data_IF_757888498494
#
_entry.id   IF_757888498494
#
_cell.length_a   1.000
_cell.length_b   1.000
_cell.length_c   1.000
_cell.angle_alpha   90.00
_cell.angle_beta   90.00
_cell.angle_gamma   90.00
#
_symmetry.space_group_name_H-M   'P 1'
#
loop_
_entity.id
_entity.type
_entity.pdbx_description
1 polymer ?
#
# COMPACT_ATOMS: atom_id res chain seq x y z
N UNK A 1 35.35 -65.91 15.64
CA UNK A 1 35.93 -64.55 16.00
C UNK A 1 36.07 -63.99 14.07
N UNK A 2 34.78 -63.38 13.93
CA UNK A 2 34.81 -63.22 12.66
C UNK A 2 35.58 -61.55 12.90
N UNK A 3 36.49 -60.96 12.70
CA UNK A 3 37.19 -59.73 12.10
C UNK A 3 36.04 -59.02 11.55
N UNK A 4 35.60 -58.18 11.45
CA UNK A 4 35.00 -57.22 10.28
C UNK A 4 36.59 -57.05 9.76
N UNK A 5 36.48 -57.42 8.43
CA UNK A 5 37.71 -56.67 7.57
C UNK A 5 36.62 -55.13 7.16
N UNK A 6 37.78 -53.65 7.95
CA UNK A 6 37.64 -52.77 7.52
C UNK A 6 36.90 -52.12 5.78
N UNK A 7 36.05 -52.10 5.32
CA UNK A 7 36.65 -51.49 3.68
C UNK A 7 37.49 -49.89 4.04
N UNK A 8 38.91 -50.49 2.98
CA UNK A 8 39.68 -49.78 2.89
C UNK A 8 38.95 -48.61 1.57
N UNK A 9 38.89 -47.27 1.55
CA UNK A 9 38.06 -46.40 0.58
C UNK A 9 39.31 -46.43 -0.31
N UNK A 10 39.30 -46.30 -1.61
CA UNK A 10 39.97 -46.01 -2.78
C UNK A 10 40.16 -44.34 -2.64
N UNK A 11 41.18 -43.88 -3.30
CA UNK A 11 40.76 -42.26 -3.28
C UNK A 11 39.87 -41.96 -4.83
N UNK A 12 39.40 -42.95 -5.48
CA UNK A 12 38.03 -42.46 -6.52
C UNK A 12 36.77 -42.27 -5.53
N UNK A 13 36.78 -43.40 -4.47
CA UNK A 13 35.37 -43.52 -3.77
C UNK A 13 35.54 -42.38 -2.82
N UNK A 14 36.70 -42.11 -2.05
CA UNK A 14 36.28 -40.30 -1.23
C UNK A 14 36.53 -39.53 -1.98
N UNK A 15 36.73 -39.40 -3.64
CA UNK A 15 36.62 -37.89 -4.61
C UNK A 15 35.33 -38.02 -4.86
N UNK A 16 34.64 -39.13 -5.00
CA UNK A 16 33.71 -39.05 -5.61
C UNK A 16 32.46 -38.78 -4.35
N UNK A 17 32.51 -39.41 -2.98
CA UNK A 17 31.95 -39.46 -1.55
C UNK A 17 32.34 -37.70 -1.70
N UNK A 18 33.01 -36.88 -1.77
CA UNK A 18 33.86 -35.08 -1.71
C UNK A 18 32.77 -34.70 -2.32
N UNK A 19 32.76 -34.88 -3.75
CA UNK A 19 32.29 -34.26 -4.86
C UNK A 19 30.47 -34.25 -4.68
N UNK A 20 29.73 -35.57 -3.88
CA UNK A 20 28.69 -35.67 -3.86
C UNK A 20 27.86 -34.93 -2.55
N UNK A 21 28.74 -34.33 -1.84
CA UNK A 21 28.67 -33.89 -0.19
C UNK A 21 28.48 -32.52 -0.90
N UNK A 22 29.42 -32.32 -1.73
CA UNK A 22 29.24 -30.41 -2.09
C UNK A 22 28.20 -30.26 -3.18
N UNK A 23 27.89 -31.13 -3.70
CA UNK A 23 26.07 -30.69 -4.80
C UNK A 23 25.13 -30.91 -3.59
N UNK A 24 25.18 -31.93 -2.81
CA UNK A 24 23.73 -31.54 -1.71
C UNK A 24 23.89 -30.17 -0.95
N UNK A 25 25.43 -30.04 -0.27
CA UNK A 25 25.52 -28.42 0.64
C UNK A 25 24.76 -27.75 -0.99
N UNK A 26 25.09 -27.41 -1.72
CA UNK A 26 24.26 -26.53 -2.80
C UNK A 26 23.31 -26.64 -3.13
N UNK A 27 22.95 -27.97 -3.14
CA UNK A 27 21.29 -27.61 -3.34
C UNK A 27 20.78 -27.56 -1.83
N UNK A 28 21.10 -28.09 -1.00
CA UNK A 28 19.97 -27.53 0.26
C UNK A 28 20.24 -26.31 0.80
N UNK A 29 21.33 -25.28 0.70
CA UNK A 29 21.63 -24.16 0.21
C UNK A 29 20.96 -22.96 -0.29
N UNK A 30 20.90 -23.53 -1.38
CA UNK A 30 19.74 -22.56 -2.48
C UNK A 30 18.21 -22.86 -2.04
N UNK A 31 17.55 -24.10 -1.70
CA UNK A 31 16.77 -24.47 -0.73
C UNK A 31 16.42 -23.47 0.20
N UNK A 32 17.32 -23.38 1.30
CA UNK A 32 17.09 -22.89 2.63
C UNK A 32 16.86 -21.30 2.09
N UNK A 33 18.02 -21.01 1.04
CA UNK A 33 17.60 -19.39 0.90
C UNK A 33 16.25 -19.19 0.39
N UNK A 34 16.09 -20.01 -0.92
CA UNK A 34 14.86 -19.93 -1.70
C UNK A 34 13.69 -19.62 -0.67
N UNK A 35 13.31 -20.80 0.78
CA UNK A 35 12.18 -21.28 1.59
C UNK A 35 12.50 -19.68 2.47
N UNK A 36 14.10 -19.16 3.10
CA UNK A 36 13.66 -17.92 3.76
C UNK A 36 13.32 -16.60 3.05
N UNK A 37 13.53 -16.41 1.50
CA UNK A 37 13.03 -15.37 0.79
C UNK A 37 11.37 -15.76 0.36
N UNK A 38 10.94 -16.91 0.51
CA UNK A 38 9.43 -16.83 0.22
C UNK A 38 8.58 -16.46 1.53
N UNK A 39 9.12 -17.09 2.57
CA UNK A 39 8.64 -16.57 3.62
C UNK A 39 8.75 -14.61 4.24
N UNK A 40 10.12 -14.63 3.95
CA UNK A 40 10.48 -12.92 4.05
C UNK A 40 9.02 -12.05 2.79
N UNK A 41 8.49 -12.73 1.99
CA UNK A 41 7.89 -12.25 0.77
C UNK A 41 6.33 -12.06 1.42
N UNK A 42 6.18 -13.62 2.38
CA UNK A 42 4.92 -13.74 2.53
C UNK A 42 4.69 -12.85 3.82
N UNK A 43 5.35 -12.68 5.01
CA UNK A 43 5.12 -11.60 5.46
C UNK A 43 5.63 -10.21 5.60
N UNK A 44 6.37 -9.40 4.61
CA UNK A 44 5.28 -8.29 3.94
C UNK A 44 4.18 -8.54 3.58
N UNK A 45 3.89 -9.46 3.01
CA UNK A 45 2.36 -9.14 2.28
C UNK A 45 1.57 -9.26 3.70
N UNK A 46 1.94 -10.28 4.08
CA UNK A 46 0.82 -10.24 5.65
C UNK A 46 0.77 -8.44 6.39
N UNK A 47 2.31 -7.87 6.37
CA UNK A 47 2.36 -6.69 7.03
C UNK A 47 1.52 -5.67 6.04
N UNK A 48 1.34 -5.61 4.64
CA UNK A 48 1.22 -4.95 3.76
C UNK A 48 -0.86 -4.98 3.85
N UNK A 49 -1.36 -6.06 4.18
CA UNK A 49 -2.61 -6.48 3.98
C UNK A 49 -2.93 -6.07 5.88
N UNK A 50 -2.22 -5.78 6.67
CA UNK A 50 -2.67 -5.77 8.02
C UNK A 50 -2.36 -3.95 8.26
N UNK A 51 -1.61 -3.28 7.29
CA UNK A 51 -1.72 -1.76 7.32
C UNK A 51 -2.67 -0.84 7.61
N UNK A 52 -4.20 -1.06 7.49
CA UNK A 52 -5.34 -1.07 7.00
C UNK A 52 -5.29 0.50 6.23
N UNK A 53 -4.59 0.16 4.92
CA UNK A 53 -4.78 1.47 4.19
C UNK A 53 -4.67 0.56 2.67
N UNK A 54 -5.68 0.69 2.03
CA UNK A 54 -4.87 0.44 0.42
C UNK A 54 -4.07 0.62 -0.15
N UNK A 55 -2.60 -0.33 -1.03
CA UNK A 55 -1.52 -0.09 -1.17
C UNK A 55 -1.81 -0.92 -2.79
N UNK A 56 -1.07 -0.11 -3.71
CA UNK A 56 -0.65 -0.33 -5.22
C UNK A 56 0.62 0.14 -5.59
N UNK A 57 0.79 -0.63 -6.74
CA UNK A 57 2.58 0.12 -7.47
C UNK A 57 2.08 -0.12 -9.00
N UNK A 58 2.34 0.48 -9.52
CA UNK A 58 2.42 0.86 -11.00
C UNK A 58 3.61 1.11 -12.01
N UNK A 59 3.87 0.91 -12.53
CA UNK A 59 5.08 0.83 -13.19
C UNK A 59 4.96 2.88 -13.99
N UNK A 60 6.01 3.51 -13.86
CA UNK A 60 5.98 4.85 -14.03
C UNK A 60 5.87 4.92 -15.54
N UNK A 61 6.45 4.70 -16.18
CA UNK A 61 6.25 4.61 -17.84
C UNK A 61 5.23 4.35 -18.55
N UNK A 62 4.63 2.92 -18.11
CA UNK A 62 3.33 2.56 -18.99
C UNK A 62 2.01 2.33 -18.14
N UNK A 63 2.12 2.95 -16.67
CA UNK A 63 1.09 2.86 -16.01
C UNK A 63 0.27 1.19 -15.40
N UNK A 64 1.25 0.32 -16.04
CA UNK A 64 0.58 -0.55 -15.43
C UNK A 64 0.70 -1.11 -14.20
N UNK A 65 -0.37 -1.86 -13.47
CA UNK A 65 -0.07 -1.99 -11.73
C UNK A 65 0.87 -3.38 -11.76
N UNK A 66 1.55 -3.57 -11.02
CA UNK A 66 2.87 -4.38 -10.76
C UNK A 66 2.59 -5.20 -9.27
N UNK A 67 2.37 -4.39 -8.20
CA UNK A 67 1.33 -4.75 -7.25
C UNK A 67 0.05 -3.62 -6.75
N UNK A 68 -0.60 -4.91 -5.71
CA UNK A 68 -1.73 -4.67 -5.20
C UNK A 68 -2.38 -5.58 -4.08
N UNK A 69 -2.41 -4.70 -2.90
CA UNK A 69 -2.35 -5.45 -1.51
C UNK A 69 -3.51 -6.03 -1.44
N UNK A 70 -4.14 -6.75 -0.89
CA UNK A 70 -5.47 -7.38 -0.24
C UNK A 70 -6.77 -6.41 -0.04
N UNK A 71 -6.30 -5.16 0.99
CA UNK A 71 -7.32 -4.25 0.99
C UNK A 71 -7.66 -3.54 -0.14
N UNK A 72 -7.18 -3.18 -1.23
CA UNK A 72 -7.23 -2.44 -2.13
C UNK A 72 -8.41 -3.43 -3.19
N UNK A 73 -7.76 -4.74 -3.21
CA UNK A 73 -8.76 -5.43 -4.00
C UNK A 73 -9.68 -6.01 -3.81
N UNK A 74 -10.32 -6.06 -2.11
CA UNK A 74 -11.56 -6.05 -1.26
C UNK A 74 -11.89 -4.89 -2.02
N UNK A 75 -11.45 -3.72 -1.28
CA UNK A 75 -12.10 -2.48 -1.24
C UNK A 75 -12.57 -1.73 -2.62
N UNK A 76 -12.20 -2.11 -3.73
CA UNK A 76 -12.05 -1.13 -5.27
C UNK A 76 -12.21 -2.59 -6.48
N UNK A 77 -12.77 -3.87 -5.70
CA UNK A 77 -13.01 -5.22 -6.48
C UNK A 77 -13.85 -4.90 -7.95
N UNK A 78 -14.85 -3.96 -7.67
CA UNK A 78 -15.70 -3.60 -8.88
C UNK A 78 -14.84 -2.38 -9.91
N UNK A 79 -14.09 -1.44 -9.65
CA UNK A 79 -13.23 -0.59 -10.11
C UNK A 79 -12.15 -1.45 -10.74
N UNK A 80 -11.54 -2.45 -10.32
CA UNK A 80 -10.78 -3.17 -10.92
C UNK A 80 -10.97 -3.96 -12.37
N UNK A 81 -12.14 -4.31 -11.98
CA UNK A 81 -12.46 -5.39 -12.65
C UNK A 81 -13.05 -4.74 -14.09
N UNK A 82 -14.01 -3.33 -13.78
CA UNK A 82 -13.89 -2.26 -15.05
C UNK A 82 -13.27 -1.72 -15.46
N UNK A 83 -11.75 -2.14 -15.33
CA UNK A 83 -10.91 -1.31 -15.80
C UNK A 83 -11.25 0.42 -15.34
N UNK A 84 -11.87 1.08 -14.66
CA UNK A 84 -12.60 2.04 -14.03
C UNK A 84 -11.91 3.32 -12.86
N UNK A 85 -10.65 1.96 -12.44
CA UNK A 85 -9.83 2.83 -11.22
C UNK A 85 -8.81 4.22 -11.39
N UNK A 86 -8.22 3.91 -12.85
CA UNK A 86 -7.10 5.15 -13.13
C UNK A 86 -8.54 6.19 -12.97
N UNK A 87 -9.78 6.09 -13.62
CA UNK A 87 -10.56 7.28 -14.25
C UNK A 87 -11.50 8.07 -12.92
N UNK A 88 -11.78 6.80 -11.76
CA UNK A 88 -11.82 7.22 -10.15
C UNK A 88 -10.55 8.16 -9.43
N UNK A 89 -9.26 7.93 -9.51
CA UNK A 89 -8.22 8.79 -9.00
C UNK A 89 -8.09 10.25 -9.71
N UNK A 90 -8.29 10.27 -11.29
CA UNK A 90 -7.78 11.23 -11.97
C UNK A 90 -9.40 12.23 -12.03
N UNK A 91 -9.91 11.74 -11.65
CA UNK A 91 -11.50 13.04 -11.46
C UNK A 91 -11.49 13.70 -9.77
N UNK A 92 -10.66 13.28 -8.88
CA UNK A 92 -10.96 13.86 -7.42
C UNK A 92 -10.09 14.39 -7.16
N UNK A 93 -8.16 14.00 -8.39
CA UNK A 93 -7.54 14.95 -8.24
C UNK A 93 -7.03 16.25 -8.57
N UNK A 94 -7.86 17.07 -7.56
CA UNK A 94 -7.42 18.45 -7.95
C UNK A 94 -5.56 18.83 -7.57
N UNK A 95 -5.09 19.07 -9.13
CA UNK A 95 -3.85 19.26 -8.60
C UNK A 95 -3.70 20.15 -8.09
N UNK A 96 -3.01 20.15 -7.34
CA UNK A 96 -2.34 21.06 -5.90
C UNK A 96 -0.61 20.51 -6.55
N UNK A 97 -0.25 21.63 -7.23
CA UNK A 97 1.42 21.47 -7.01
C UNK A 97 2.11 21.15 -6.16
N UNK A 98 1.58 21.35 -5.00
CA UNK A 98 2.63 21.84 -3.75
C UNK A 98 2.59 20.60 -2.51
N UNK A 99 1.62 19.78 -3.22
CA UNK A 99 1.26 18.36 -2.11
C UNK A 99 1.15 17.24 -2.84
N UNK A 100 1.85 16.28 -2.41
CA UNK A 100 2.34 14.58 -2.33
C UNK A 100 1.00 14.35 -2.07
N UNK A 101 -0.09 14.52 -1.16
CA UNK A 101 -1.15 14.52 -0.81
C UNK A 101 -2.65 14.80 -1.28
N UNK A 102 -3.53 13.94 -1.88
CA UNK A 102 -4.67 14.29 -2.67
C UNK A 102 -5.83 13.68 -1.70
N UNK A 103 -6.97 14.36 -1.61
CA UNK A 103 -8.37 13.73 -1.16
C UNK A 103 -9.09 13.38 -2.66
N UNK A 104 -9.57 12.38 -2.40
CA UNK A 104 -10.24 11.24 -3.40
C UNK A 104 -11.79 11.51 -2.68
N UNK A 105 -13.19 11.83 -3.03
CA UNK A 105 -14.28 11.13 -3.01
C UNK A 105 -14.93 9.67 -3.65
N UNK A 106 -15.32 8.74 -3.12
CA UNK A 106 -15.84 7.89 -4.05
C UNK A 106 -17.24 8.04 -3.80
N UNK A 107 -18.01 8.40 -4.56
CA UNK A 107 -19.39 9.00 -4.74
C UNK A 107 -20.26 7.59 -4.53
N UNK A 108 -20.04 6.36 -5.21
CA UNK A 108 -20.99 5.23 -5.08
C UNK A 108 -20.95 4.48 -3.13
N UNK A 109 -19.45 4.98 -2.48
CA UNK A 109 -19.41 4.10 -1.38
C UNK A 109 -19.68 5.37 -0.33
N UNK A 110 -19.65 6.52 -0.92
CA UNK A 110 -19.63 7.98 0.34
C UNK A 110 -18.53 8.30 1.02
N UNK A 111 -17.10 7.33 0.67
CA UNK A 111 -15.93 7.30 0.85
C UNK A 111 -14.88 8.34 0.72
N UNK A 112 -14.77 9.11 1.84
CA UNK A 112 -13.13 9.59 1.52
C UNK A 112 -11.91 9.31 1.64
N UNK A 113 -10.86 9.52 1.07
CA UNK A 113 -9.87 8.61 1.10
C UNK A 113 -8.92 9.73 0.95
N UNK A 114 -7.85 9.82 1.83
CA UNK A 114 -6.17 10.48 1.28
C UNK A 114 -5.26 9.59 0.77
N UNK A 115 -5.05 9.95 -0.71
CA UNK A 115 -3.91 10.00 -1.73
C UNK A 115 -2.71 9.93 -1.35
N UNK A 116 -1.66 9.26 -1.30
CA UNK A 116 -0.25 9.88 -1.32
C UNK A 116 0.53 8.51 -2.19
N UNK A 117 1.09 9.48 -3.42
CA UNK A 117 1.89 9.25 -3.96
C UNK A 117 3.36 9.38 -3.83
N UNK A 118 4.19 8.03 -4.19
CA UNK A 118 5.52 8.49 -4.01
C UNK A 118 6.46 7.37 -5.25
N UNK A 119 7.21 8.19 -5.49
CA UNK A 119 8.23 7.50 -6.57
C UNK A 119 9.19 6.77 -6.03
N UNK A 120 9.45 5.05 -5.92
CA UNK A 120 10.50 3.93 -5.17
C UNK A 120 11.16 3.35 -6.72
N UNK A 121 12.09 2.78 -6.10
CA UNK A 121 12.41 1.94 -7.12
C UNK A 121 12.07 0.42 -6.98
N UNK A 122 11.53 -0.65 -7.72
CA UNK A 122 11.01 -1.44 -8.46
C UNK A 122 12.32 -2.60 -8.35
N UNK A 123 11.37 -3.76 -7.72
CA UNK A 123 12.41 -4.72 -7.85
C UNK A 123 13.62 -5.14 -8.79
N UNK A 124 13.09 -4.80 -10.37
CA UNK A 124 13.95 -4.85 -11.44
C UNK A 124 14.66 -3.64 -11.62
N UNK A 125 15.23 -2.68 -10.42
CA UNK A 125 15.51 -1.75 -10.80
C UNK A 125 15.02 -0.81 -11.32
N UNK A 126 13.40 -0.63 -12.22
CA UNK A 126 12.95 0.53 -12.86
C UNK A 126 12.48 1.50 -11.55
N UNK A 127 11.75 2.50 -12.06
CA UNK A 127 11.21 3.31 -11.70
C UNK A 127 9.61 3.06 -11.62
N UNK A 128 9.30 2.90 -10.60
CA UNK A 128 7.62 2.78 -10.03
C UNK A 128 6.70 4.15 -8.88
N UNK A 129 5.68 3.82 -9.24
CA UNK A 129 5.12 4.72 -8.40
C UNK A 129 4.07 4.14 -7.22
N UNK A 130 4.43 3.79 -6.25
CA UNK A 130 3.88 3.84 -5.05
C UNK A 130 2.56 4.86 -4.34
N UNK A 131 1.37 3.95 -4.18
CA UNK A 131 0.20 5.03 -4.34
C UNK A 131 -0.47 4.59 -3.02
N UNK A 132 -0.68 5.09 -1.55
CA UNK A 132 -1.46 4.21 -0.72
C UNK A 132 -2.95 5.17 -0.67
N UNK A 133 -4.23 4.52 -0.44
CA UNK A 133 -5.83 5.19 0.09
C UNK A 133 -5.56 5.12 1.13
N UNK A 134 -5.87 5.86 1.97
CA UNK A 134 -6.24 5.86 3.52
C UNK A 134 -7.47 6.89 3.68
N UNK A 135 -8.39 5.40 4.12
CA UNK A 135 -10.06 6.21 4.22
C UNK A 135 -10.22 7.11 5.89
N UNK A 136 -10.78 8.49 5.31
CA UNK A 136 -10.68 9.44 6.63
C UNK A 136 -12.15 9.75 6.06
N UNK A 137 -12.85 9.26 6.15
CA UNK A 137 -14.68 8.96 6.12
C UNK A 137 -14.72 9.67 7.30
N UNK A 138 -14.06 8.82 8.50
CA UNK A 138 -14.73 8.98 10.07
C UNK A 138 -14.30 10.62 10.34
N UNK A 139 -12.92 11.08 10.05
CA UNK A 139 -12.11 12.05 10.41
C UNK A 139 -12.98 13.50 9.39
N UNK A 140 -13.52 13.06 7.77
CA UNK A 140 -14.17 14.21 7.43
C UNK A 140 -15.61 14.25 8.24
N UNK A 141 -15.96 13.32 8.78
CA UNK A 141 -17.56 13.41 9.25
C UNK A 141 -17.40 14.00 10.78
N UNK A 142 -16.48 13.79 11.37
CA UNK A 142 -15.69 14.46 12.44
C UNK A 142 -15.29 16.03 12.57
N UNK A 143 -14.96 16.15 11.58
CA UNK A 143 -14.67 17.72 10.97
C UNK A 143 -15.61 18.60 10.84
N UNK A 144 -16.57 18.10 10.23
CA UNK A 144 -17.93 18.89 9.43
C UNK A 144 -18.62 18.66 10.88
N UNK A 145 -19.06 17.81 11.80
CA UNK A 145 -19.79 17.80 12.59
C UNK A 145 -19.10 19.47 13.64
N UNK A 146 -17.67 18.99 14.44
CA UNK A 146 -17.65 20.44 14.74
C UNK A 146 -17.39 21.39 14.43
N UNK A 147 -17.19 22.07 12.92
CA UNK A 147 -17.73 23.39 11.82
C UNK A 147 -19.04 23.35 11.79
N UNK A 148 -19.67 22.39 12.28
CA UNK A 148 -21.06 22.77 12.66
C UNK A 148 -21.50 23.66 13.95
N UNK A 149 -21.02 22.70 14.73
CA UNK A 149 -21.12 22.96 16.29
C UNK A 149 -20.86 24.10 16.46
N UNK A 150 -19.56 24.63 15.69
CA UNK A 150 -18.74 25.54 16.02
C UNK A 150 -19.36 27.12 15.69
N UNK A 151 -20.25 26.83 14.49
CA UNK A 151 -21.04 28.11 13.76
C UNK A 151 -22.00 28.17 13.75
N UNK A 152 -22.66 27.26 13.83
CA UNK A 152 -24.53 27.07 14.46
C UNK A 152 -24.94 27.47 16.12
N UNK A 153 -25.98 28.46 16.31
CA UNK A 153 -26.77 28.30 17.23
C UNK A 153 -27.10 26.58 17.80
N UNK A 154 -26.97 26.13 19.02
CA UNK A 154 -27.45 25.02 19.36
C UNK A 154 -28.63 24.44 19.61
N UNK A 155 -29.82 25.70 19.65
CA UNK A 155 -31.13 25.73 20.14
C UNK A 155 -31.41 25.91 18.97
N UNK A 156 -31.47 26.93 18.00
CA UNK A 156 -32.05 27.60 16.41
C UNK A 156 -31.67 26.74 15.52
N UNK A 157 -30.13 26.18 15.61
CA UNK A 157 -29.49 25.36 14.17
C UNK A 157 -29.65 26.45 12.91
N UNK A 158 -29.54 27.75 13.61
CA UNK A 158 -29.06 29.13 12.93
C UNK A 158 -27.79 29.18 13.10
N UNK A 159 -26.80 30.05 12.02
CA UNK A 159 -25.79 30.52 12.05
C UNK A 159 -25.71 31.41 13.58
N UNK A 160 -24.37 31.50 14.62
CA UNK A 160 -24.27 31.78 15.39
C UNK A 160 -23.45 32.92 15.42
N UNK A 161 -23.82 34.10 16.19
CA UNK A 161 -23.36 35.43 16.43
C UNK A 161 -22.11 35.77 15.75
N UNK A 162 -20.74 34.68 16.10
CA UNK A 162 -19.74 34.66 16.10
C UNK A 162 -19.54 34.24 14.11
N UNK A 163 -20.08 33.29 13.36
CA UNK A 163 -20.37 33.15 12.10
C UNK A 163 -20.94 34.55 11.09
N UNK A 164 -21.87 34.93 12.16
CA UNK A 164 -22.47 36.08 11.25
C UNK A 164 -21.68 37.60 11.28
N UNK A 165 -20.91 37.90 12.25
CA UNK A 165 -19.79 38.96 12.74
C UNK A 165 -18.83 38.50 11.40
N UNK A 166 -18.31 37.42 11.37
CA UNK A 166 -17.25 36.64 10.44
C UNK A 166 -17.29 37.05 8.82
N UNK A 167 -18.90 36.75 8.69
CA UNK A 167 -19.46 36.76 7.15
C UNK A 167 -19.67 38.00 6.81
N UNK A 168 -20.58 39.26 7.71
CA UNK A 168 -19.85 40.41 7.80
C UNK A 168 -19.08 41.15 7.47
N UNK A 169 -17.78 40.89 7.90
CA UNK A 169 -17.08 41.34 7.95
C UNK A 169 -15.93 41.44 6.61
N UNK A 170 -16.05 39.87 6.12
CA UNK A 170 -15.93 39.37 4.97
C UNK A 170 -16.83 40.31 3.43
N UNK A 171 -17.92 40.37 3.96
CA UNK A 171 -18.69 41.24 2.90
C UNK A 171 -18.06 42.61 3.07
N UNK A 172 -17.84 43.44 3.86
CA UNK A 172 -16.92 44.69 4.00
C UNK A 172 -15.90 45.00 3.17
N UNK A 173 -14.83 43.95 3.44
CA UNK A 173 -13.77 43.63 2.82
C UNK A 173 -13.69 43.39 1.54
N UNK A 174 -14.37 42.73 0.24
CA UNK A 174 -14.90 42.40 -0.58
C UNK A 174 -15.47 44.03 -1.69
N UNK A 175 -15.85 44.73 -0.91
CA UNK A 175 -16.50 45.82 -1.38
C UNK A 175 -15.58 47.10 -1.43
#
# INVERSE_FOLDING_TARGET
NHRRQGHVWSMAEIKFTSDAVKILQSILTRRIQKNSLAGSYAALEEILDNVGCAIYVTDQNTGRMLFANQILKNTFAKELMDHNFDALLQSSVRKDKTRTVSVVYHAEKETWYDLLCKEIAWVDGKKANLYSLYDITDKKLYQQKIEKQANNDFLTGLYNRMRCEQDLQHFVEDT
#
